data_IF_758024267661
#
_entry.id   IF_758024267661
#
_cell.length_a   1.000
_cell.length_b   1.000
_cell.length_c   1.000
_cell.angle_alpha   90.00
_cell.angle_beta   90.00
_cell.angle_gamma   90.00
#
_symmetry.space_group_name_H-M   'P 1'
#
loop_
_entity.id
_entity.type
_entity.pdbx_description
1 polymer ?
#
# COMPACT_ATOMS: atom_id res chain seq x y z
N UNK A 1 -0.42 28.17 -17.33
CA UNK A 1 -0.90 27.22 -16.41
C UNK A 1 0.32 26.26 -16.24
N UNK A 2 0.30 26.34 -15.33
CA UNK A 2 1.06 25.06 -14.58
C UNK A 2 0.11 23.85 -14.64
N UNK A 3 0.62 22.76 -15.90
CA UNK A 3 -0.21 21.40 -16.43
C UNK A 3 0.14 20.52 -14.81
N UNK A 4 0.21 20.94 -13.71
CA UNK A 4 0.48 19.64 -12.86
C UNK A 4 -0.62 18.94 -12.47
N UNK A 5 -0.85 17.82 -12.47
CA UNK A 5 -1.76 16.79 -12.00
C UNK A 5 -2.28 17.20 -11.07
N UNK A 6 -3.85 17.85 -10.76
CA UNK A 6 -4.59 18.08 -9.52
C UNK A 6 -4.10 19.81 -8.94
N UNK A 7 -3.72 19.78 -9.44
CA UNK A 7 -2.59 21.47 -9.01
C UNK A 7 -2.15 21.64 -8.00
N UNK A 8 -0.87 20.57 -7.69
CA UNK A 8 -0.18 20.52 -6.40
C UNK A 8 1.11 19.85 -7.14
N UNK A 9 2.67 20.31 -6.74
CA UNK A 9 3.05 20.10 -7.34
C UNK A 9 3.73 18.38 -7.35
N UNK A 10 4.72 17.67 -8.37
CA UNK A 10 5.47 16.76 -8.13
C UNK A 10 5.70 16.24 -6.42
N UNK A 11 6.52 16.94 -5.93
CA UNK A 11 7.20 16.58 -4.58
C UNK A 11 6.04 16.79 -3.40
N UNK A 12 5.09 17.40 -3.25
CA UNK A 12 4.29 17.36 -2.50
C UNK A 12 3.20 16.22 -2.54
N UNK A 13 2.86 15.94 -4.00
CA UNK A 13 2.15 14.83 -4.24
C UNK A 13 2.61 13.53 -3.93
N UNK A 14 3.90 12.98 -4.01
CA UNK A 14 4.79 12.09 -3.42
C UNK A 14 5.11 12.06 -2.01
N UNK A 15 5.17 13.06 -1.23
CA UNK A 15 4.93 13.58 -0.01
C UNK A 15 3.38 12.65 0.67
N UNK A 16 2.19 13.73 -0.01
CA UNK A 16 1.05 12.77 0.38
C UNK A 16 1.02 11.54 -0.20
N UNK A 17 1.23 11.03 -1.00
CA UNK A 17 0.52 9.89 -1.10
C UNK A 17 1.89 8.43 -0.49
N UNK A 18 2.79 8.90 -0.38
CA UNK A 18 3.81 8.05 0.84
C UNK A 18 3.42 7.69 1.86
N UNK A 19 3.18 9.65 2.58
CA UNK A 19 2.82 9.27 3.78
C UNK A 19 1.71 8.82 4.27
N UNK A 20 0.50 9.06 3.33
CA UNK A 20 -0.79 8.54 3.02
C UNK A 20 -0.78 7.31 3.48
N UNK A 21 0.04 6.86 2.48
CA UNK A 21 -0.09 4.75 2.20
C UNK A 21 0.92 4.07 3.00
N UNK A 22 1.94 4.82 3.96
CA UNK A 22 2.75 4.77 5.00
C UNK A 22 1.66 4.26 6.25
N UNK A 23 1.07 5.16 6.58
CA UNK A 23 0.13 5.17 8.12
C UNK A 23 -0.93 4.22 7.49
N UNK A 24 -1.39 4.25 6.19
CA UNK A 24 -2.47 2.47 6.55
C UNK A 24 -1.82 1.13 6.26
N UNK A 25 -0.79 1.07 5.65
CA UNK A 25 0.24 -0.10 5.57
C UNK A 25 0.82 -0.46 6.76
N UNK A 26 1.17 0.77 7.85
CA UNK A 26 1.68 0.18 8.78
C UNK A 26 0.62 -0.04 9.89
N UNK A 27 -1.01 0.59 10.13
CA UNK A 27 -1.77 0.22 10.68
C UNK A 27 -2.02 -1.76 10.46
N UNK A 28 -2.49 -1.60 9.02
CA UNK A 28 -2.71 -3.32 8.72
C UNK A 28 -1.69 -4.20 8.98
N UNK A 29 -0.08 -3.65 8.73
CA UNK A 29 0.83 -4.35 9.16
C UNK A 29 0.81 -4.39 10.34
N UNK A 30 0.38 -3.96 11.41
CA UNK A 30 0.84 -3.76 12.75
C UNK A 30 -0.29 -4.84 13.19
N UNK A 31 -2.13 -4.68 12.83
CA UNK A 31 -2.76 -5.84 13.25
C UNK A 31 -1.83 -7.20 12.72
N UNK A 32 -1.78 -7.14 11.48
CA UNK A 32 -1.15 -9.12 10.76
C UNK A 32 0.15 -9.53 12.14
N UNK A 33 0.79 -8.53 12.32
CA UNK A 33 1.80 -8.67 13.11
C UNK A 33 1.30 -8.83 14.50
N UNK A 34 0.60 -7.90 15.55
CA UNK A 34 -0.29 -8.84 16.24
C UNK A 34 -0.56 -10.23 16.52
N UNK A 35 -1.90 -10.36 15.07
CA UNK A 35 -2.00 -11.24 15.43
C UNK A 35 -1.19 -12.61 15.20
N UNK A 36 -0.43 -12.54 14.45
CA UNK A 36 0.45 -13.41 14.24
C UNK A 36 1.16 -13.74 15.39
N UNK A 37 1.60 -12.92 16.31
CA UNK A 37 2.42 -13.26 17.28
C UNK A 37 1.58 -13.63 18.58
N UNK A 38 0.30 -13.26 18.40
CA UNK A 38 -0.66 -13.85 19.35
C UNK A 38 -0.81 -15.63 19.11
N UNK A 39 -0.81 -15.62 17.83
CA UNK A 39 -1.06 -16.81 17.43
C UNK A 39 0.26 -17.90 17.99
N UNK A 40 1.39 -17.05 17.93
CA UNK A 40 3.00 -17.96 18.28
C UNK A 40 3.05 -18.28 19.63
N UNK A 41 2.35 -17.31 20.50
CA UNK A 41 2.35 -17.26 21.87
C UNK A 41 1.41 -18.05 22.13
N UNK A 42 0.38 -18.75 21.66
CA UNK A 42 -0.72 -19.84 21.61
C UNK A 42 -0.61 -21.22 21.52
N UNK A 43 0.37 -21.05 20.08
CA UNK A 43 1.24 -22.51 19.83
C UNK A 43 2.17 -22.83 20.76
N UNK A 44 2.57 -21.74 21.79
CA UNK A 44 3.86 -22.09 22.25
C UNK A 44 3.64 -22.58 23.57
N UNK A 45 2.07 -22.32 24.16
CA UNK A 45 1.89 -22.34 25.46
C UNK A 45 0.35 -23.20 24.86
N UNK A 46 0.11 -23.96 24.37
CA UNK A 46 -1.24 -24.83 23.83
C UNK A 46 -0.85 -26.34 24.80
N UNK A 47 0.49 -26.64 25.41
CA UNK A 47 0.80 -27.76 26.19
C UNK A 47 0.73 -27.17 27.18
N UNK A 48 0.69 -25.92 28.03
CA UNK A 48 0.76 -25.29 29.42
C UNK A 48 -1.04 -24.07 29.80
N UNK A 49 -1.58 -25.28 29.65
CA UNK A 49 -3.27 -24.64 29.90
C UNK A 49 -3.52 -24.72 31.52
N UNK A 50 -3.29 -23.70 32.08
CA UNK A 50 -3.91 -23.40 33.51
C UNK A 50 -4.56 -24.57 34.10
N UNK A 51 -5.08 -25.39 34.93
CA UNK A 51 -5.37 -26.18 35.68
C UNK A 51 -5.84 -25.36 37.14
N UNK A 52 -5.00 -24.72 37.87
CA UNK A 52 -5.17 -24.04 38.83
C UNK A 52 -5.43 -22.51 38.91
N UNK A 53 -5.98 -21.71 39.89
CA UNK A 53 -6.31 -20.56 39.74
C UNK A 53 -5.24 -19.52 39.63
N UNK A 54 -4.06 -19.56 40.44
CA UNK A 54 -2.78 -18.90 40.01
C UNK A 54 -2.15 -19.07 39.13
N UNK A 55 -2.28 -20.34 38.34
CA UNK A 55 -1.58 -20.59 36.77
C UNK A 55 -2.38 -19.52 36.13
N UNK A 56 -3.66 -19.34 36.47
CA UNK A 56 -4.68 -18.45 35.29
C UNK A 56 -4.13 -17.01 35.42
N UNK A 57 -3.93 -16.62 36.65
CA UNK A 57 -3.07 -15.55 37.02
C UNK A 57 -2.09 -14.82 36.01
N UNK A 58 -0.76 -16.25 36.38
CA UNK A 58 -0.01 -15.70 35.92
C UNK A 58 0.34 -16.10 34.31
N UNK A 59 -0.27 -16.95 33.89
CA UNK A 59 -0.42 -17.11 32.18
C UNK A 59 -1.38 -15.87 31.52
N UNK A 60 -2.56 -15.38 32.30
CA UNK A 60 -2.55 -13.72 31.42
C UNK A 60 -1.63 -12.55 31.71
N UNK A 61 -1.02 -13.00 33.07
CA UNK A 61 0.13 -11.81 32.91
C UNK A 61 1.10 -12.16 32.12
N UNK A 62 1.65 -13.22 31.96
CA UNK A 62 2.67 -13.26 30.90
C UNK A 62 2.12 -13.48 30.00
N UNK A 63 0.90 -13.39 29.18
CA UNK A 63 0.54 -12.84 28.14
C UNK A 63 0.33 -11.50 27.89
N UNK A 64 0.00 -10.76 28.96
CA UNK A 64 0.03 -9.26 28.96
C UNK A 64 1.53 -8.36 28.94
N UNK A 65 2.60 -9.79 29.37
CA UNK A 65 3.86 -9.00 29.22
C UNK A 65 5.04 -9.51 28.05
N UNK A 66 4.33 -10.55 27.30
CA UNK A 66 4.84 -11.14 26.19
C UNK A 66 4.03 -10.06 25.19
N UNK A 67 3.01 -9.30 25.68
CA UNK A 67 2.21 -8.30 24.71
C UNK A 67 3.42 -7.25 24.26
N UNK A 68 3.90 -7.36 25.73
CA UNK A 68 5.49 -6.02 25.11
C UNK A 68 6.09 -6.74 24.11
N UNK A 69 6.43 -7.54 24.29
CA UNK A 69 6.77 -8.73 22.42
C UNK A 69 6.18 -8.87 21.51
N UNK A 70 4.61 -8.37 21.86
CA UNK A 70 3.49 -9.18 20.71
C UNK A 70 3.49 -7.17 19.90
N UNK A 71 3.74 -6.18 20.91
CA UNK A 71 3.67 -4.69 20.28
C UNK A 71 5.13 -4.28 19.55
N UNK A 72 6.32 -4.49 20.10
CA UNK A 72 7.41 -4.77 19.47
C UNK A 72 7.45 -5.37 17.86
N UNK A 73 6.83 -7.04 18.20
CA UNK A 73 6.46 -7.17 16.83
C UNK A 73 5.21 -6.58 15.68
N UNK A 74 4.59 -6.34 16.16
CA UNK A 74 3.29 -5.60 15.98
C UNK A 74 4.02 -4.27 14.82
N UNK A 75 5.07 -3.27 15.80
CA UNK A 75 5.74 -2.10 15.27
C UNK A 75 6.79 -2.68 14.51
N UNK A 76 7.61 -4.00 14.67
CA UNK A 76 7.96 -3.96 13.75
C UNK A 76 8.10 -4.80 12.27
N UNK A 77 7.03 -5.47 12.05
CA UNK A 77 6.01 -5.66 10.92
C UNK A 77 4.96 -4.57 10.49
N UNK A 78 4.89 -3.67 10.99
CA UNK A 78 4.04 -2.45 10.53
C UNK A 78 5.11 -1.30 9.99
N UNK A 79 6.56 -1.23 10.46
CA UNK A 79 7.28 -0.50 9.72
C UNK A 79 7.54 -1.08 8.56
N UNK A 80 7.93 -2.24 8.24
CA UNK A 80 8.27 -2.98 7.38
C UNK A 80 7.71 -3.25 6.07
N UNK A 81 6.29 -3.28 6.51
CA UNK A 81 5.29 -3.17 5.41
C UNK A 81 4.81 -1.96 4.76
N UNK A 82 5.27 -1.08 5.70
CA UNK A 82 4.66 0.38 5.50
C UNK A 82 5.93 1.03 4.50
N UNK A 83 7.46 0.69 5.04
CA UNK A 83 8.54 1.27 3.77
C UNK A 83 8.38 0.33 2.56
N UNK A 84 8.03 -0.68 2.55
CA UNK A 84 8.22 -1.36 1.68
C UNK A 84 6.68 -1.43 0.68
N UNK A 85 5.59 -0.77 1.20
CA UNK A 85 4.74 -0.55 0.30
C UNK A 85 5.13 1.35 -0.26
N UNK A 86 5.11 1.95 0.77
CA UNK A 86 6.05 3.36 0.29
C UNK A 86 7.08 3.23 -0.83
N UNK A 87 8.12 2.40 -0.73
CA UNK A 87 8.49 2.45 -1.76
C UNK A 87 8.33 2.16 -3.62
N UNK A 88 6.77 1.34 -3.42
CA UNK A 88 6.57 0.93 -4.56
C UNK A 88 5.44 1.72 -5.22
N UNK A 89 5.21 3.03 -4.02
CA UNK A 89 3.62 3.69 -4.52
C UNK A 89 4.72 4.73 -4.67
N UNK A 90 6.08 5.51 -4.17
CA UNK A 90 7.03 5.71 -4.69
C UNK A 90 7.48 5.81 -6.44
N UNK A 91 7.75 4.38 -6.58
CA UNK A 91 8.15 4.21 -7.73
C UNK A 91 6.85 4.37 -8.71
N UNK A 92 5.57 3.96 -8.56
CA UNK A 92 3.96 4.08 -8.98
C UNK A 92 4.48 5.85 -9.76
N UNK A 93 4.37 6.90 -8.59
CA UNK A 93 4.21 8.06 -8.83
C UNK A 93 4.98 8.67 -9.95
N UNK A 94 6.64 8.06 -9.71
CA UNK A 94 7.48 8.28 -10.59
C UNK A 94 7.38 8.08 -11.80
N UNK A 95 6.86 6.98 -12.21
CA UNK A 95 6.54 6.30 -13.71
C UNK A 95 5.75 7.48 -14.02
N UNK A 96 4.34 7.50 -13.33
CA UNK A 96 3.22 8.47 -13.92
C UNK A 96 3.49 9.45 -14.49
N UNK A 97 4.33 10.81 -13.09
CA UNK A 97 5.25 11.87 -13.94
C UNK A 97 6.09 12.06 -14.89
N UNK A 98 6.52 10.95 -14.94
CA UNK A 98 7.71 10.45 -15.90
C UNK A 98 7.09 10.75 -17.65
N UNK A 99 5.61 9.76 -17.27
CA UNK A 99 4.90 9.61 -18.82
C UNK A 99 4.55 10.76 -19.02
N UNK A 100 3.61 11.43 -17.78
CA UNK A 100 2.79 12.76 -17.96
C UNK A 100 4.44 13.72 -18.86
N UNK A 101 5.68 14.01 -18.02
CA UNK A 101 6.67 14.92 -19.09
C UNK A 101 6.54 14.04 -20.26
N UNK A 102 6.68 13.23 -20.85
CA UNK A 102 6.95 12.56 -22.42
C UNK A 102 6.01 12.86 -23.33
N UNK A 103 4.55 12.36 -22.96
CA UNK A 103 3.36 13.12 -23.48
C UNK A 103 3.01 14.36 -23.04
N UNK A 104 2.92 15.04 -22.46
CA UNK A 104 2.44 16.60 -22.22
C UNK A 104 1.06 16.65 -21.83
N UNK A 105 0.29 15.24 -21.75
CA UNK A 105 -1.18 15.29 -21.88
C UNK A 105 -1.18 14.73 -20.56
N UNK A 106 -1.87 14.52 -19.76
CA UNK A 106 -2.78 13.81 -18.29
C UNK A 106 -3.94 13.31 -18.42
N UNK A 107 -3.89 12.16 -18.48
CA UNK A 107 -5.15 11.42 -19.13
C UNK A 107 -4.97 10.03 -18.44
N UNK A 108 -6.37 9.38 -18.47
CA UNK A 108 -6.78 8.11 -17.69
C UNK A 108 -5.54 7.01 -18.63
N UNK A 109 -5.20 7.33 -19.80
CA UNK A 109 -4.07 6.55 -20.30
C UNK A 109 -2.96 6.51 -19.22
N UNK A 110 -2.37 7.60 -19.22
CA UNK A 110 -0.78 7.70 -18.62
C UNK A 110 -1.05 6.74 -17.17
N UNK A 111 -1.84 7.43 -16.37
CA UNK A 111 -2.87 6.16 -14.88
C UNK A 111 -2.39 4.70 -15.43
N UNK A 112 -3.36 4.41 -16.00
CA UNK A 112 -3.03 3.01 -16.68
C UNK A 112 -1.75 2.25 -16.62
N UNK A 113 -1.00 3.07 -17.54
CA UNK A 113 0.55 2.79 -17.86
C UNK A 113 1.42 2.90 -16.95
N UNK A 114 0.78 3.42 -16.11
CA UNK A 114 2.01 3.99 -14.41
C UNK A 114 1.95 2.40 -13.84
N UNK A 115 0.51 2.44 -13.34
CA UNK A 115 0.37 1.37 -12.75
C UNK A 115 0.40 -0.12 -12.93
N UNK A 116 0.38 -0.31 -14.54
CA UNK A 116 0.78 -1.54 -14.93
C UNK A 116 2.25 -1.77 -15.11
N UNK A 117 3.17 -0.72 -15.38
CA UNK A 117 4.35 -0.90 -14.99
C UNK A 117 4.90 -0.83 -14.00
N UNK A 118 4.54 -0.31 -13.06
CA UNK A 118 5.23 -0.60 -11.68
C UNK A 118 4.54 -1.63 -11.14
N UNK A 119 3.38 -2.20 -11.35
CA UNK A 119 3.28 -3.84 -11.14
C UNK A 119 4.00 -4.59 -12.36
N UNK A 120 4.59 -4.73 -14.11
CA UNK A 120 5.36 -5.51 -13.95
C UNK A 120 7.07 -5.03 -13.57
N UNK A 121 7.10 -4.06 -12.90
CA UNK A 121 8.57 -3.61 -12.31
C UNK A 121 8.29 -4.71 -11.26
N UNK A 122 7.54 -4.68 -10.44
CA UNK A 122 7.04 -5.55 -8.86
C UNK A 122 7.19 -6.56 -9.60
N UNK A 123 6.56 -7.61 -10.24
CA UNK A 123 6.72 -8.95 -10.78
C UNK A 123 8.13 -9.18 -11.47
N UNK A 124 8.75 -8.71 -11.67
CA UNK A 124 10.66 -8.58 -12.49
C UNK A 124 11.10 -9.00 -11.49
N UNK A 125 10.83 -8.23 -10.73
CA UNK A 125 12.21 -8.12 -8.91
C UNK A 125 11.43 -9.31 -8.59
N UNK A 126 10.13 -9.24 -8.18
CA UNK A 126 9.96 -10.88 -7.43
C UNK A 126 10.17 -12.03 -7.78
N UNK A 127 10.30 -12.10 -9.22
CA UNK A 127 10.58 -13.34 -9.97
C UNK A 127 9.27 -14.60 -10.02
N UNK A 128 7.93 -13.28 -10.30
CA UNK A 128 6.99 -14.37 -10.26
C UNK A 128 6.57 -15.15 -11.44
N UNK A 129 6.23 -16.13 -10.97
CA UNK A 129 5.58 -17.36 -12.18
C UNK A 129 4.02 -16.92 -13.37
N UNK A 130 4.33 -17.10 -14.50
CA UNK A 130 3.54 -16.44 -15.71
C UNK A 130 2.03 -16.35 -15.03
N UNK A 131 1.40 -16.94 -14.56
CA UNK A 131 0.10 -16.71 -14.21
C UNK A 131 -0.05 -16.03 -12.92
N UNK A 132 0.97 -16.01 -11.85
CA UNK A 132 1.08 -14.42 -11.41
C UNK A 132 1.02 -13.23 -11.84
N UNK A 133 2.22 -13.55 -12.78
CA UNK A 133 2.05 -11.52 -13.68
C UNK A 133 0.93 -11.62 -14.35
N UNK A 134 0.24 -12.41 -14.95
CA UNK A 134 -1.13 -12.15 -15.50
C UNK A 134 -1.86 -11.65 -14.38
N UNK A 135 -2.46 -11.96 -13.93
CA UNK A 135 -3.68 -11.77 -12.45
C UNK A 135 -2.85 -9.87 -12.25
N UNK A 136 -1.70 -9.83 -11.63
CA UNK A 136 -0.99 -8.92 -11.58
C UNK A 136 -1.47 -7.64 -13.19
N UNK A 137 -0.91 -7.93 -14.13
CA UNK A 137 -1.56 -7.24 -14.90
C UNK A 137 -2.83 -7.20 -14.75
N UNK A 138 -3.72 -7.64 -15.12
CA UNK A 138 -5.29 -7.68 -15.20
C UNK A 138 -5.72 -6.89 -13.88
N UNK A 139 -5.04 -6.94 -12.61
CA UNK A 139 -5.60 -6.05 -11.22
C UNK A 139 -5.22 -5.03 -11.33
N UNK A 140 -3.48 -4.67 -12.16
CA UNK A 140 -2.98 -3.17 -12.14
C UNK A 140 -4.18 -2.38 -13.60
N UNK A 141 -4.72 -3.14 -14.61
CA UNK A 141 -5.01 -2.53 -15.66
C UNK A 141 -6.58 -2.19 -14.89
N UNK A 142 -7.28 -3.12 -14.26
CA UNK A 142 -8.50 -2.73 -13.78
C UNK A 142 -8.30 -1.49 -13.00
N UNK A 143 -7.43 -1.45 -11.56
CA UNK A 143 -7.29 -0.11 -11.01
C UNK A 143 -6.99 0.94 -11.62
N UNK A 144 -6.03 0.99 -12.66
CA UNK A 144 -5.19 2.05 -13.08
C UNK A 144 -6.54 2.59 -14.27
N UNK A 145 -7.29 1.97 -14.75
CA UNK A 145 -8.81 2.50 -15.10
C UNK A 145 -9.32 2.76 -13.98
N UNK A 146 -9.91 2.16 -12.95
CA UNK A 146 -10.76 2.94 -12.35
C UNK A 146 -10.11 4.19 -11.62
N UNK A 147 -9.01 4.42 -11.19
CA UNK A 147 -8.13 5.64 -10.76
C UNK A 147 -8.27 6.14 -11.49
N UNK A 148 -8.25 6.24 -13.18
CA UNK A 148 -8.04 7.05 -13.83
C UNK A 148 -8.80 7.68 -13.94
N UNK A 149 -10.05 7.39 -14.43
CA UNK A 149 -11.54 8.02 -14.66
C UNK A 149 -11.44 8.73 -13.51
N UNK A 150 -11.57 8.33 -12.25
CA UNK A 150 -11.60 8.79 -10.98
C UNK A 150 -10.80 10.31 -10.58
N UNK A 151 -9.53 10.37 -11.15
CA UNK A 151 -8.67 11.26 -11.43
C UNK A 151 -9.10 12.25 -12.43
N UNK A 152 -9.45 11.83 -13.44
CA UNK A 152 -10.11 13.08 -14.97
C UNK A 152 -11.35 13.48 -14.41
N UNK A 153 -12.47 13.13 -13.53
CA UNK A 153 -13.68 13.58 -12.51
C UNK A 153 -13.16 14.43 -11.90
N UNK A 154 -12.43 13.88 -11.24
CA UNK A 154 -11.65 15.12 -9.82
C UNK A 154 -11.40 16.86 -10.69
N UNK A 155 -10.65 16.13 -11.43
CA UNK A 155 -10.00 17.44 -12.33
C UNK A 155 -10.90 17.88 -13.06
N UNK A 156 -11.94 17.67 -13.86
CA UNK A 156 -13.14 18.43 -15.09
C UNK A 156 -13.68 19.24 -13.09
N UNK A 157 -13.90 18.37 -12.33
CA UNK A 157 -14.61 19.04 -11.80
C UNK A 157 -14.22 20.74 -10.61
N UNK A 158 -13.09 20.51 -11.05
CA UNK A 158 -11.54 21.19 -10.75
C UNK A 158 -11.00 22.37 -11.52
N UNK A 159 -12.33 21.97 -13.03
CA UNK A 159 -12.51 23.34 -14.01
C UNK A 159 -10.34 22.93 -14.96
N UNK A 160 -9.95 22.07 -14.73
CA UNK A 160 -8.52 21.70 -15.38
C UNK A 160 -9.19 21.10 -16.85
N UNK A 161 -8.43 21.60 -18.14
CA UNK A 161 -8.45 20.89 -19.07
C UNK A 161 -8.34 19.25 -19.55
N UNK A 162 -9.36 18.75 -20.00
CA UNK A 162 -9.25 17.13 -20.04
C UNK A 162 -9.78 17.05 -21.87
N UNK A 163 -9.30 16.72 -22.54
CA UNK A 163 -9.08 17.19 -23.75
C UNK A 163 -10.55 16.02 -25.07
N UNK A 164 -11.36 15.45 -24.06
CA UNK A 164 -12.20 14.13 -24.46
C UNK A 164 -13.61 14.62 -24.15
N UNK A 165 -13.21 15.55 -23.10
CA UNK A 165 -14.31 16.06 -22.18
C UNK A 165 -15.34 17.44 -22.47
N UNK A 166 -14.08 17.83 -23.32
CA UNK A 166 -14.67 19.20 -24.38
C UNK A 166 -15.56 19.15 -25.81
N UNK A 167 -16.32 19.15 -25.81
CA UNK A 167 -16.71 19.07 -27.14
C UNK A 167 -17.55 20.03 -27.36
#
# INVERSE_FOLDING_TARGET
MNNERLGVPLASRLILYVSATSLVCFTLGSVLGGKKSGLRFFAENAHRLPTTIDGWYFYHKTKNYKLESVMLGAIKTGVKYALRTSFWVATYVCIEAGMDHIRRCIDVANTMFGTVLSGMTFSYINRLSRTMVLRIFYLTNCFGFASGILQDLIRYRNGQYVWYLES
#
